data_IF_287588745483
#
_entry.id   IF_287588745483
#
_cell.length_a   1.000
_cell.length_b   1.000
_cell.length_c   1.000
_cell.angle_alpha   90.00
_cell.angle_beta   90.00
_cell.angle_gamma   90.00
#
_symmetry.space_group_name_H-M   'P 1'
#
loop_
_entity.id
_entity.type
_entity.pdbx_description
1 polymer ?
#
# COMPACT_ATOMS: atom_id res chain seq x y z
N UNK A 1 10.98 -9.40 4.68
CA UNK A 1 12.60 -9.34 4.14
C UNK A 1 13.02 -9.14 2.82
N UNK A 2 13.40 -8.19 2.96
CA UNK A 2 13.38 -7.39 1.52
C UNK A 2 14.79 -5.92 1.57
N UNK A 3 15.06 -6.06 2.48
CA UNK A 3 16.40 -4.81 2.85
C UNK A 3 17.32 -5.11 2.29
N UNK A 4 18.28 -6.34 2.25
CA UNK A 4 19.05 -6.74 1.80
C UNK A 4 18.90 -6.62 -0.15
N UNK A 5 17.71 -7.02 -0.71
CA UNK A 5 17.44 -7.01 -2.16
C UNK A 5 17.41 -5.40 -2.38
N UNK A 6 16.86 -4.70 -1.71
CA UNK A 6 16.71 -2.87 -1.66
C UNK A 6 18.12 -2.83 -2.09
N UNK A 7 19.23 -3.03 -0.80
CA UNK A 7 20.65 -2.41 -1.06
C UNK A 7 21.40 -2.70 -2.19
N UNK A 8 21.05 -4.23 -2.74
CA UNK A 8 22.00 -4.54 -3.71
C UNK A 8 21.64 -3.73 -5.11
N UNK A 9 20.38 -3.57 -4.97
CA UNK A 9 19.32 -2.45 -6.05
C UNK A 9 19.93 -1.60 -6.17
N UNK A 10 20.06 -0.53 -4.80
CA UNK A 10 21.26 0.68 -5.03
C UNK A 10 22.22 0.36 -5.36
N UNK A 11 23.28 -0.67 -5.46
CA UNK A 11 24.72 -0.91 -5.37
C UNK A 11 24.50 -0.90 -6.84
N UNK A 12 23.64 -1.44 -7.33
CA UNK A 12 23.74 -1.69 -9.04
C UNK A 12 23.07 -0.03 -9.68
N UNK A 13 22.41 0.71 -9.18
CA UNK A 13 21.93 1.65 -9.84
C UNK A 13 23.00 2.83 -9.20
N UNK A 14 24.16 3.04 -8.59
CA UNK A 14 25.29 3.42 -8.49
C UNK A 14 26.39 3.32 -9.42
N UNK A 15 26.54 2.13 -9.37
CA UNK A 15 27.21 1.63 -10.41
C UNK A 15 26.93 1.93 -11.93
N UNK A 16 25.91 1.80 -12.00
CA UNK A 16 25.36 2.69 -13.65
C UNK A 16 25.67 4.23 -13.32
N UNK A 17 25.73 4.72 -12.48
CA UNK A 17 25.89 6.24 -12.19
C UNK A 17 27.44 6.41 -12.17
N UNK A 18 28.18 5.60 -12.00
CA UNK A 18 29.45 5.50 -12.04
C UNK A 18 30.35 6.11 -10.56
N UNK A 19 29.33 5.75 -9.51
CA UNK A 19 29.41 6.36 -7.89
C UNK A 19 30.49 5.60 -7.30
N UNK A 20 31.58 5.86 -6.87
CA UNK A 20 32.51 4.73 -6.20
C UNK A 20 31.79 4.07 -4.99
N UNK A 21 31.88 2.72 -4.97
CA UNK A 21 31.05 1.84 -3.86
C UNK A 21 31.26 2.08 -2.61
N UNK A 22 32.44 2.83 -2.21
CA UNK A 22 32.92 2.90 -0.63
C UNK A 22 32.45 4.32 -0.25
N UNK A 23 32.02 5.13 -1.26
CA UNK A 23 31.72 6.55 -0.81
C UNK A 23 29.86 6.27 -1.02
N UNK A 24 29.51 5.13 -1.20
CA UNK A 24 27.76 5.41 -1.33
C UNK A 24 27.82 4.17 -0.06
N UNK A 25 28.31 3.33 0.09
CA UNK A 25 28.21 2.50 1.45
C UNK A 25 28.71 3.18 2.46
N UNK A 26 28.90 4.16 2.54
CA UNK A 26 29.12 5.28 3.22
C UNK A 26 27.93 6.56 3.79
N UNK A 27 27.64 6.70 2.47
CA UNK A 27 26.23 7.69 2.22
C UNK A 27 25.28 6.86 3.15
N UNK A 28 24.95 5.52 2.54
CA UNK A 28 23.98 4.65 3.49
C UNK A 28 23.52 4.46 4.43
N UNK A 29 25.05 4.33 5.09
CA UNK A 29 24.98 3.74 6.50
C UNK A 29 24.77 5.22 7.18
N UNK A 30 25.00 6.29 6.89
CA UNK A 30 25.03 7.47 8.03
C UNK A 30 23.45 7.99 7.08
N UNK A 31 22.86 8.02 6.30
CA UNK A 31 21.55 8.34 5.84
C UNK A 31 20.44 6.81 6.77
N UNK A 32 21.03 5.65 7.05
CA UNK A 32 20.14 4.81 7.77
C UNK A 32 19.90 4.99 9.29
N UNK A 33 21.40 5.72 9.62
CA UNK A 33 21.56 6.02 11.42
C UNK A 33 20.56 7.18 11.35
N UNK A 34 20.57 8.36 10.51
CA UNK A 34 20.05 9.69 10.50
C UNK A 34 18.48 9.46 10.76
N UNK A 35 18.27 8.29 9.35
CA UNK A 35 16.49 7.92 9.20
C UNK A 35 16.16 7.06 10.58
N UNK A 36 16.72 5.96 11.37
CA UNK A 36 16.29 5.28 12.10
C UNK A 36 16.22 6.68 13.60
N UNK A 37 17.40 7.01 13.87
CA UNK A 37 17.18 8.40 14.92
C UNK A 37 16.03 9.35 14.94
N UNK A 38 15.53 9.56 13.57
CA UNK A 38 14.18 10.71 13.45
C UNK A 38 13.21 9.95 13.34
N UNK A 39 13.03 8.74 12.65
CA UNK A 39 11.96 8.22 12.88
C UNK A 39 11.70 7.93 13.91
N UNK A 40 12.43 6.96 15.23
CA UNK A 40 12.43 6.73 16.43
C UNK A 40 11.95 8.06 17.05
N UNK A 41 12.64 8.93 17.37
CA UNK A 41 12.38 10.17 17.72
C UNK A 41 11.06 10.92 17.38
N UNK A 42 10.62 10.99 16.71
CA UNK A 42 9.41 11.20 15.99
C UNK A 42 8.37 10.24 16.35
N UNK A 43 8.13 9.18 16.22
CA UNK A 43 7.68 7.70 17.09
C UNK A 43 7.29 7.96 18.30
N UNK A 44 8.00 8.07 18.89
CA UNK A 44 8.40 8.04 20.38
C UNK A 44 7.53 9.56 21.13
N UNK A 45 7.90 10.51 20.46
CA UNK A 45 7.54 11.48 20.32
C UNK A 45 5.46 11.56 20.54
N UNK A 46 5.35 11.19 18.62
CA UNK A 46 3.77 11.23 18.90
C UNK A 46 2.81 10.12 19.63
N UNK A 47 3.47 8.96 19.68
CA UNK A 47 2.89 8.04 21.26
C UNK A 47 2.61 8.90 22.69
N UNK A 48 3.61 9.69 23.00
CA UNK A 48 3.69 10.16 24.15
C UNK A 48 2.49 11.40 24.16
N UNK A 49 2.19 12.25 23.19
CA UNK A 49 1.49 13.34 22.96
C UNK A 49 0.32 13.52 22.49
N UNK A 50 0.49 12.01 21.71
CA UNK A 50 -1.37 11.84 20.86
C UNK A 50 -2.36 10.73 21.68
N UNK A 51 -2.99 10.72 22.51
CA UNK A 51 -3.94 10.53 23.16
C UNK A 51 -4.71 9.31 22.44
N UNK A 52 -4.55 8.27 22.55
CA UNK A 52 -5.11 6.97 21.67
C UNK A 52 -4.88 6.62 20.37
N UNK A 53 -3.46 7.19 20.08
CA UNK A 53 -2.89 6.58 18.69
C UNK A 53 -3.61 5.27 18.31
N UNK A 54 -3.47 5.37 16.66
CA UNK A 54 -4.13 4.00 16.33
C UNK A 54 -5.71 3.31 16.93
N UNK A 55 -6.10 3.84 17.59
CA UNK A 55 -7.24 2.98 18.36
C UNK A 55 -8.43 3.92 17.89
N UNK A 56 -9.12 3.27 16.74
CA UNK A 56 -9.84 3.99 15.91
C UNK A 56 -11.55 4.01 16.41
N UNK A 57 -11.72 3.48 17.61
CA UNK A 57 -12.76 3.73 18.30
C UNK A 57 -13.00 4.79 18.95
N UNK A 58 -11.85 5.39 19.60
CA UNK A 58 -11.89 6.44 20.41
C UNK A 58 -10.92 7.81 20.00
N UNK A 59 -11.06 7.32 18.80
CA UNK A 59 -10.25 8.47 17.81
C UNK A 59 -11.27 9.26 17.13
N UNK A 60 -11.43 10.91 17.11
CA UNK A 60 -12.53 11.78 16.24
C UNK A 60 -12.27 11.07 14.83
N UNK A 61 -13.94 11.20 14.58
CA UNK A 61 -13.89 10.80 12.81
C UNK A 61 -13.23 11.63 12.14
N UNK A 62 -12.79 10.92 10.98
CA UNK A 62 -11.70 11.66 9.88
C UNK A 62 -10.31 12.02 10.77
N UNK A 63 -10.12 11.25 11.80
CA UNK A 63 -8.72 11.01 11.78
C UNK A 63 -7.62 10.63 11.34
N UNK A 64 -6.42 11.34 11.22
CA UNK A 64 -5.62 10.44 10.28
C UNK A 64 -4.48 9.64 10.95
N UNK A 65 -4.96 9.40 12.61
CA UNK A 65 -3.84 8.51 13.21
C UNK A 65 -4.25 6.89 13.54
N UNK A 66 -4.97 6.28 11.93
CA UNK A 66 -5.52 5.03 12.09
C UNK A 66 -4.53 3.81 12.42
N UNK A 67 -3.18 4.07 12.20
CA UNK A 67 -2.71 3.11 11.78
C UNK A 67 -2.61 1.82 11.14
N UNK A 68 -3.09 1.41 9.65
CA UNK A 68 -3.47 0.26 9.03
C UNK A 68 -2.36 -0.82 8.88
N UNK A 69 -1.13 0.11 8.59
CA UNK A 69 0.04 -0.87 8.78
C UNK A 69 0.42 -1.84 9.62
N UNK A 70 0.44 -0.74 10.85
CA UNK A 70 1.05 -1.43 11.85
C UNK A 70 -0.41 -2.83 13.06
N UNK A 71 -1.60 -2.27 12.49
CA UNK A 71 -2.60 -3.49 12.44
C UNK A 71 -2.44 -4.39 11.29
N UNK A 72 -2.37 -4.67 10.64
CA UNK A 72 -1.87 -5.65 9.85
C UNK A 72 -0.95 -6.43 10.22
N UNK A 73 0.07 -5.50 10.49
CA UNK A 73 1.70 -6.53 11.06
C UNK A 73 1.41 -7.34 11.87
N UNK A 74 0.33 -6.45 13.16
CA UNK A 74 -0.22 -7.09 14.53
C UNK A 74 -0.98 -8.48 14.38
N UNK A 75 -1.54 -8.23 13.66
CA UNK A 75 -2.84 -9.26 12.87
C UNK A 75 -2.34 -10.48 12.20
N UNK A 76 -0.83 -9.75 11.52
CA UNK A 76 -0.33 -11.33 10.95
C UNK A 76 0.57 -11.81 12.01
N UNK A 77 1.06 -10.96 13.13
CA UNK A 77 2.38 -11.68 14.19
C UNK A 77 1.37 -13.00 15.00
N UNK A 78 -0.40 -12.47 15.00
CA UNK A 78 -1.00 -13.53 16.15
C UNK A 78 -1.35 -14.67 14.65
N UNK A 79 -1.52 -14.36 13.89
CA UNK A 79 -2.33 -15.55 12.72
C UNK A 79 -0.65 -16.48 12.77
N UNK A 80 0.31 -16.05 12.19
CA UNK A 80 1.52 -16.38 12.30
C UNK A 80 2.67 -17.01 12.96
N UNK A 81 2.30 -16.48 14.51
CA UNK A 81 2.95 -16.45 15.86
C UNK A 81 2.36 -17.49 16.40
N UNK A 82 1.28 -16.72 16.79
CA UNK A 82 0.24 -17.77 18.36
C UNK A 82 -0.77 -18.88 17.52
N UNK A 83 -1.65 -18.66 16.70
CA UNK A 83 -2.22 -18.98 16.38
C UNK A 83 -1.69 -20.47 15.30
N UNK A 84 -0.96 -20.09 14.21
CA UNK A 84 -0.38 -20.66 13.33
C UNK A 84 -0.73 -21.46 12.54
N UNK A 85 -0.33 -21.75 11.27
CA UNK A 85 -1.39 -22.34 9.79
C UNK A 85 -1.99 -23.08 9.79
N UNK A 86 -1.79 -23.81 10.71
CA UNK A 86 -2.32 -25.20 11.11
C UNK A 86 -3.51 -25.28 11.84
N UNK A 87 -4.00 -23.97 12.53
CA UNK A 87 -5.22 -23.94 12.66
C UNK A 87 -6.38 -22.65 12.78
N UNK A 88 -5.50 -22.06 10.81
CA UNK A 88 -5.95 -21.04 10.53
C UNK A 88 -6.23 -21.65 9.15
N UNK A 89 -5.56 -22.43 8.25
CA UNK A 89 -5.42 -22.84 7.21
C UNK A 89 -5.81 -24.21 6.80
N UNK A 90 -5.61 -25.00 7.80
CA UNK A 90 -5.93 -26.04 7.79
C UNK A 90 -7.52 -27.00 7.90
N UNK A 91 -8.22 -27.73 7.78
CA UNK A 91 -9.32 -28.49 8.12
C UNK A 91 -9.96 -28.09 9.18
N UNK A 92 -9.49 -27.64 10.21
CA UNK A 92 -10.02 -27.40 11.37
C UNK A 92 -9.72 -25.60 11.41
N UNK A 93 -9.37 -25.37 10.53
CA UNK A 93 -9.27 -23.62 10.46
C UNK A 93 -10.53 -22.73 9.57
N UNK A 94 -10.99 -21.24 9.85
CA UNK A 94 -12.05 -20.97 9.47
C UNK A 94 -11.57 -20.66 7.88
N UNK A 95 -10.54 -20.65 7.07
CA UNK A 95 -9.65 -19.80 5.83
C UNK A 95 -8.90 -21.23 5.44
N UNK A 96 -9.63 -22.96 5.66
CA UNK A 96 -9.02 -24.19 4.79
C UNK A 96 -9.15 -23.22 3.20
N UNK A 97 -10.28 -22.94 2.95
CA UNK A 97 -10.70 -22.63 1.12
C UNK A 97 -9.53 -21.63 0.75
N UNK A 98 -8.69 -20.68 2.02
CA UNK A 98 -7.47 -20.00 0.97
C UNK A 98 -6.77 -20.07 0.34
N UNK A 99 -6.24 -21.77 0.75
CA UNK A 99 -5.13 -22.88 0.29
C UNK A 99 -5.59 -23.01 -1.39
N UNK A 100 -6.87 -23.41 -1.66
CA UNK A 100 -7.38 -23.20 -3.50
C UNK A 100 -6.60 -22.17 -4.32
N UNK A 101 -6.72 -20.80 -3.43
CA UNK A 101 -6.08 -19.80 -4.08
C UNK A 101 -4.42 -19.94 -4.89
N UNK A 102 -4.04 -21.19 -4.17
CA UNK A 102 -2.55 -21.15 -4.63
C UNK A 102 -2.61 -22.11 -6.16
N UNK A 103 -3.71 -23.09 -6.04
CA UNK A 103 -4.25 -23.60 -7.27
C UNK A 103 -4.47 -22.47 -8.65
N UNK A 104 -5.47 -21.60 -7.97
CA UNK A 104 -5.79 -20.75 -9.01
C UNK A 104 -4.69 -19.56 -9.44
N UNK A 105 -3.91 -19.38 -9.06
CA UNK A 105 -2.69 -18.94 -9.03
C UNK A 105 -1.76 -19.35 -10.02
N UNK A 106 -1.53 -20.82 -9.59
CA UNK A 106 -0.82 -21.45 -10.50
C UNK A 106 -1.80 -21.92 -12.31
N UNK A 107 -2.60 -21.76 -11.97
CA UNK A 107 -3.86 -22.30 -13.25
C UNK A 107 -4.07 -21.24 -13.95
N UNK A 108 -4.11 -19.89 -12.96
CA UNK A 108 -4.52 -18.68 -14.03
C UNK A 108 -3.64 -18.18 -15.17
N UNK A 109 -2.46 -18.20 -15.18
CA UNK A 109 -1.59 -18.14 -16.49
C UNK A 109 -1.89 -19.25 -17.58
N UNK A 110 -2.22 -20.22 -17.46
CA UNK A 110 -2.38 -20.93 -18.29
C UNK A 110 -3.87 -20.67 -19.16
N UNK A 111 -5.03 -20.28 -18.69
CA UNK A 111 -5.71 -19.28 -19.75
C UNK A 111 -5.31 -18.27 -20.46
N UNK A 112 -4.54 -17.39 -20.47
CA UNK A 112 -3.70 -16.32 -21.11
C UNK A 112 -2.34 -16.98 -21.94
N UNK A 113 -2.22 -18.53 -21.60
CA UNK A 113 -1.09 -18.62 -22.12
C UNK A 113 -1.70 -19.40 -23.35
N UNK A 114 -2.73 -19.89 -23.24
CA UNK A 114 -3.86 -20.71 -24.24
C UNK A 114 -4.17 -19.70 -25.32
N UNK A 115 -4.81 -18.77 -24.91
CA UNK A 115 -5.36 -17.85 -25.74
C UNK A 115 -4.18 -17.11 -26.23
N UNK A 116 -3.30 -16.86 -25.90
CA UNK A 116 -2.11 -15.96 -26.96
C UNK A 116 -1.67 -16.97 -28.24
N UNK A 117 -1.57 -18.25 -28.05
CA UNK A 117 -0.86 -19.28 -29.19
C UNK A 117 -2.28 -19.56 -29.84
N UNK A 118 -3.84 -19.51 -29.85
CA UNK A 118 -4.88 -19.36 -30.45
C UNK A 118 -5.39 -18.46 -31.56
N UNK A 119 -5.06 -17.48 -30.80
CA UNK A 119 -5.23 -15.69 -31.16
C UNK A 119 -3.65 -15.34 -31.71
N UNK A 120 -2.81 -15.51 -32.57
CA UNK A 120 -1.87 -14.98 -32.85
C UNK A 120 -1.70 -13.47 -33.31
N UNK A 121 -2.26 -13.31 -33.79
CA UNK A 121 -2.94 -11.76 -34.34
C UNK A 121 -3.21 -11.04 -33.52
N UNK A 122 -3.79 -11.54 -32.32
CA UNK A 122 -4.08 -10.28 -30.82
C UNK A 122 -2.57 -10.28 -30.04
N UNK A 123 -2.06 -9.17 -30.35
CA UNK A 123 -0.63 -8.96 -29.28
C UNK A 123 -1.08 -8.33 -28.12
N UNK A 124 -1.87 -7.98 -27.86
CA UNK A 124 -2.47 -7.10 -26.44
C UNK A 124 -2.59 -8.63 -25.54
N UNK A 125 -2.71 -9.89 -25.90
CA UNK A 125 -3.19 -11.28 -25.15
C UNK A 125 -1.99 -11.03 -24.47
N UNK A 126 -0.84 -11.31 -24.99
CA UNK A 126 0.79 -11.37 -24.72
C UNK A 126 1.11 -10.43 -23.55
N UNK A 127 0.78 -9.19 -23.44
CA UNK A 127 0.50 -8.02 -22.52
C UNK A 127 0.17 -8.82 -21.26
N UNK A 128 -0.69 -9.26 -20.91
CA UNK A 128 -1.53 -9.65 -19.90
C UNK A 128 -0.80 -10.21 -18.98
N UNK A 129 -0.26 -9.70 -18.21
CA UNK A 129 0.86 -10.40 -16.97
C UNK A 129 -0.30 -10.58 -15.57
N UNK A 130 -0.63 -11.97 -15.50
CA UNK A 130 -1.50 -12.65 -14.42
C UNK A 130 -0.85 -12.07 -12.81
N UNK A 131 0.34 -12.42 -12.96
CA UNK A 131 1.27 -12.14 -11.64
C UNK A 131 1.05 -10.91 -10.90
N UNK A 132 1.15 -9.86 -12.13
CA UNK A 132 1.41 -8.90 -11.69
C UNK A 132 -0.31 -7.94 -11.45
N UNK A 133 -1.34 -8.70 -12.20
CA UNK A 133 -2.68 -8.06 -11.45
C UNK A 133 -3.12 -8.58 -9.81
N UNK A 134 -2.16 -9.93 -10.19
CA UNK A 134 -2.63 -10.42 -8.66
C UNK A 134 -1.61 -9.81 -7.59
N UNK A 135 -0.72 -9.52 -8.12
CA UNK A 135 0.36 -8.86 -6.84
C UNK A 135 -0.12 -7.57 -6.86
N UNK A 136 -0.98 -6.56 -7.51
CA UNK A 136 -1.97 -5.48 -7.09
C UNK A 136 -2.57 -5.62 -6.06
N UNK A 137 -3.33 -6.36 -5.51
CA UNK A 137 -3.68 -6.90 -4.32
C UNK A 137 -3.62 -6.75 -3.22
N UNK A 138 -2.03 -7.15 -3.34
CA UNK A 138 -0.91 -7.54 -1.93
C UNK A 138 -0.96 -5.96 -0.97
N UNK A 139 -1.24 -4.74 -1.60
CA UNK A 139 -1.44 -3.56 -0.42
C UNK A 139 -3.29 -3.36 0.05
N UNK A 140 -3.88 -4.07 -0.38
CA UNK A 140 -5.00 -3.63 -0.07
C UNK A 140 -5.67 -3.63 1.46
N UNK A 141 -5.42 -4.63 2.33
CA UNK A 141 -5.53 -4.57 3.71
C UNK A 141 -4.69 -3.39 4.10
N UNK A 142 -4.27 -2.73 3.66
CA UNK A 142 -3.42 -1.09 4.03
C UNK A 142 -4.41 -0.07 3.23
N UNK A 143 -4.73 -0.09 2.30
CA UNK A 143 -5.38 0.66 1.24
C UNK A 143 -6.97 0.68 1.07
N UNK A 144 -7.21 1.85 1.28
CA UNK A 144 -9.00 1.51 1.06
C UNK A 144 -9.69 1.33 -0.70
N UNK A 145 -10.21 1.43 -0.84
CA UNK A 145 -11.06 0.73 -2.25
C UNK A 145 -11.33 1.88 -3.55
N UNK A 146 -11.28 3.17 -2.24
CA UNK A 146 -10.87 4.78 -3.38
C UNK A 146 -9.26 4.58 -3.44
N UNK A 147 -8.40 4.21 -2.64
CA UNK A 147 -6.73 4.10 -3.36
C UNK A 147 -6.71 3.35 -4.49
N UNK A 148 -7.33 2.58 -4.52
CA UNK A 148 -7.47 1.54 -5.60
C UNK A 148 -7.93 2.06 -7.14
N UNK A 149 -9.04 2.67 -6.93
CA UNK A 149 -9.92 3.79 -8.02
C UNK A 149 -8.99 4.70 -8.21
N UNK A 150 -8.50 5.40 -7.71
CA UNK A 150 -7.46 6.57 -7.97
C UNK A 150 -6.33 6.17 -8.86
N UNK A 151 -5.43 5.16 -8.11
CA UNK A 151 -4.72 4.48 -8.82
C UNK A 151 -4.45 3.96 -10.53
N UNK A 152 -5.76 3.12 -10.20
CA UNK A 152 -6.32 3.10 -11.97
C UNK A 152 -6.37 3.96 -12.63
N UNK A 153 -7.49 5.28 -12.11
CA UNK A 153 -7.57 6.04 -12.98
C UNK A 153 -6.71 7.27 -13.33
N UNK A 154 -5.69 7.31 -12.35
CA UNK A 154 -4.71 7.89 -12.44
C UNK A 154 -3.46 7.03 -13.57
N UNK A 155 -3.15 5.98 -13.25
CA UNK A 155 -2.76 5.11 -14.18
C UNK A 155 -3.39 5.01 -15.77
N UNK A 156 -4.30 4.80 -16.02
CA UNK A 156 -5.06 5.22 -17.34
C UNK A 156 -4.55 5.94 -18.18
N UNK A 157 -5.11 7.75 -17.38
CA UNK A 157 -4.49 8.99 -18.24
C UNK A 157 -3.24 8.98 -18.36
N UNK A 158 -2.49 8.17 -17.28
CA UNK A 158 -1.27 8.90 -17.51
C UNK A 158 -0.26 7.91 -18.24
N UNK A 159 -0.38 6.64 -18.40
CA UNK A 159 0.00 5.61 -19.40
C UNK A 159 -0.81 5.17 -20.55
N UNK A 160 -2.01 5.92 -20.91
CA UNK A 160 -2.72 5.02 -21.71
C UNK A 160 -3.26 6.32 -22.57
N UNK A 161 -3.89 7.15 -22.24
CA UNK A 161 -3.74 8.62 -22.66
C UNK A 161 -2.86 9.42 -23.12
N UNK A 162 -2.59 10.29 -22.04
CA UNK A 162 -1.10 11.04 -21.94
C UNK A 162 0.36 10.72 -22.85
N UNK A 163 0.26 8.86 -22.56
CA UNK A 163 1.19 8.26 -23.20
C UNK A 163 1.22 8.38 -24.98
N UNK A 164 -0.37 8.32 -25.20
CA UNK A 164 -0.38 7.80 -26.91
C UNK A 164 -0.37 8.75 -27.54
N UNK A 165 -0.97 10.34 -26.68
CA UNK A 165 -1.13 11.94 -27.11
C UNK A 165 0.04 12.66 -27.50
N UNK A 166 0.90 12.57 -25.93
CA UNK A 166 2.18 13.67 -25.85
C UNK A 166 3.00 12.65 -25.56
N UNK A 167 3.66 11.89 -26.29
CA UNK A 167 4.83 10.96 -25.89
C UNK A 167 5.89 11.56 -25.66
N UNK A 168 6.40 12.49 -26.08
CA UNK A 168 7.66 13.62 -26.19
C UNK A 168 7.67 14.32 -24.48
N UNK A 169 6.23 14.49 -24.28
CA UNK A 169 5.95 15.41 -22.84
C UNK A 169 6.32 13.90 -21.67
N UNK A 170 5.76 13.02 -22.21
CA UNK A 170 5.97 12.06 -21.27
C UNK A 170 6.89 11.23 -20.34
N UNK A 171 7.53 10.91 -21.85
CA UNK A 171 9.45 10.43 -21.17
C UNK A 171 10.27 11.26 -20.90
N UNK A 172 10.04 12.27 -21.02
CA UNK A 172 10.54 13.40 -20.51
C UNK A 172 10.24 13.60 -19.12
N UNK A 173 8.84 13.92 -18.69
CA UNK A 173 8.29 14.71 -17.46
C UNK A 173 8.11 13.79 -16.67
N UNK A 174 7.26 12.31 -16.94
CA UNK A 174 6.28 11.98 -16.31
C UNK A 174 6.96 11.45 -14.71
N UNK A 175 8.24 10.93 -15.07
CA UNK A 175 8.84 10.86 -13.97
C UNK A 175 9.29 11.51 -12.85
N UNK A 176 9.74 12.88 -13.41
CA UNK A 176 9.84 14.19 -12.68
C UNK A 176 8.73 14.53 -11.77
N UNK A 177 7.64 14.68 -12.27
CA UNK A 177 5.77 14.77 -12.21
C UNK A 177 5.62 14.07 -10.66
N UNK A 178 6.05 12.59 -11.26
CA UNK A 178 5.96 11.71 -10.51
C UNK A 178 6.86 11.65 -8.93
N UNK A 179 8.08 11.99 -9.12
CA UNK A 179 8.59 12.32 -8.06
C UNK A 179 8.14 13.74 -6.86
N UNK A 180 7.96 14.29 -8.00
CA UNK A 180 7.40 16.34 -7.61
C UNK A 180 6.09 16.15 -6.46
N UNK A 181 5.03 15.32 -6.76
CA UNK A 181 4.00 14.99 -6.73
C UNK A 181 4.46 13.61 -4.98
N UNK A 182 5.39 13.09 -4.99
CA UNK A 182 5.65 12.36 -3.99
C UNK A 182 6.33 13.22 -2.46
N UNK A 183 7.44 13.93 -3.31
CA UNK A 183 7.64 15.02 -2.89
C UNK A 183 7.06 15.91 -1.75
N UNK A 184 5.87 16.55 -2.76
CA UNK A 184 5.06 17.70 -2.64
C UNK A 184 3.96 17.43 -1.49
N UNK A 185 3.55 15.93 -1.70
CA UNK A 185 2.59 15.75 -0.44
C UNK A 185 3.01 15.11 0.57
N UNK A 186 4.30 14.91 0.87
CA UNK A 186 5.41 14.60 1.81
C UNK A 186 5.35 15.69 2.41
N UNK A 187 5.77 17.37 2.24
CA UNK A 187 6.39 18.28 3.12
C UNK A 187 4.99 18.72 3.08
N UNK A 188 4.02 18.69 2.32
CA UNK A 188 2.47 19.25 2.76
C UNK A 188 2.01 18.75 4.01
N UNK A 189 2.17 17.56 4.28
CA UNK A 189 1.62 16.70 5.29
C UNK A 189 2.53 17.26 6.86
N UNK A 190 3.79 17.43 6.65
CA UNK A 190 4.54 17.88 7.72
C UNK A 190 3.76 19.09 8.00
N UNK A 191 3.88 19.87 7.10
CA UNK A 191 3.30 21.38 6.99
C UNK A 191 2.15 21.58 7.85
N UNK A 192 1.10 21.00 7.20
CA UNK A 192 -0.55 20.74 7.86
C UNK A 192 -0.45 20.07 9.18
N UNK A 193 0.62 18.85 9.57
CA UNK A 193 0.45 18.23 10.86
C UNK A 193 1.04 19.70 11.68
N UNK A 194 2.28 20.53 11.56
CA UNK A 194 2.50 21.23 12.48
C UNK A 194 1.27 22.90 12.05
N UNK A 195 0.88 23.19 11.25
CA UNK A 195 0.10 24.36 11.03
C UNK A 195 -1.60 23.73 11.52
N UNK A 196 -2.16 22.80 11.98
CA UNK A 196 -3.39 22.23 11.83
C UNK A 196 -3.49 21.19 13.13
N UNK A 197 -2.98 20.10 13.13
CA UNK A 197 -3.01 18.90 13.42
C UNK A 197 -2.40 18.97 15.14
N UNK A 198 -1.23 19.91 15.36
CA UNK A 198 -0.87 20.25 16.31
C UNK A 198 -2.11 21.11 17.07
N UNK A 199 -2.84 21.33 16.80
CA UNK A 199 -3.47 23.24 17.43
C UNK A 199 -5.14 22.05 17.87
N UNK A 200 -4.97 20.64 17.38
CA UNK A 200 -6.29 20.33 17.54
C UNK A 200 -7.28 20.61 16.93
N UNK A 201 -6.75 21.30 15.24
CA UNK A 201 -7.70 22.02 14.48
C UNK A 201 -8.14 20.78 13.61
N UNK A 202 -9.54 20.18 13.33
CA UNK A 202 -9.49 18.94 12.02
C UNK A 202 -10.15 19.93 10.88
N UNK A 203 -9.60 19.59 9.82
CA UNK A 203 -10.04 20.14 8.37
C UNK A 203 -11.38 19.88 8.86
N UNK A 204 -12.43 20.74 8.03
CA UNK A 204 -13.79 20.88 8.09
C UNK A 204 -14.29 19.27 7.18
N UNK A 205 -15.22 18.61 7.30
CA UNK A 205 -15.92 17.53 6.43
C UNK A 205 -16.10 18.05 5.31
N UNK A 206 -15.53 17.46 4.59
CA UNK A 206 -15.47 17.61 2.75
C UNK A 206 -15.65 15.76 1.99
N UNK A 207 -15.80 16.18 1.06
CA UNK A 207 -16.36 14.95 0.13
C UNK A 207 -14.76 14.34 -0.25
N UNK A 208 -13.56 14.64 0.21
CA UNK A 208 -12.61 14.04 0.10
C UNK A 208 -12.06 14.18 1.44
N UNK A 209 -12.44 14.44 2.70
CA UNK A 209 -11.77 14.40 4.35
C UNK A 209 -12.55 13.09 4.58
N UNK A 210 -13.62 12.59 4.51
CA UNK A 210 -13.74 11.48 4.67
C UNK A 210 -12.94 10.08 4.53
N UNK A 211 -12.17 10.32 5.29
CA UNK A 211 -10.86 8.82 5.45
C UNK A 211 -11.98 7.28 5.80
N UNK A 212 -13.24 7.72 5.42
CA UNK A 212 -14.13 6.13 5.37
C UNK A 212 -13.97 5.94 3.95
N UNK A 213 -14.60 5.07 2.97
CA UNK A 213 -15.34 4.65 1.78
C UNK A 213 -16.36 4.94 1.27
N UNK A 214 -16.75 6.64 1.79
CA UNK A 214 -18.44 7.04 1.33
C UNK A 214 -19.24 5.85 1.53
N UNK A 215 -19.13 4.97 2.52
CA UNK A 215 -19.37 3.97 2.52
C UNK A 215 -19.50 3.38 4.27
N UNK A 216 -20.38 3.81 4.80
CA UNK A 216 -20.08 3.54 6.61
C UNK A 216 -20.54 1.75 7.00
N UNK A 217 -21.19 0.87 5.97
CA UNK A 217 -20.96 -0.55 6.12
C UNK A 217 -19.80 -0.54 5.63
N UNK A 218 -18.92 -0.21 5.15
CA UNK A 218 -17.57 -1.03 4.84
C UNK A 218 -16.56 -1.69 6.02
N UNK A 219 -16.72 -0.78 7.37
CA UNK A 219 -16.11 -1.72 8.75
C UNK A 219 -16.73 -2.58 8.91
N UNK A 220 -17.77 -2.83 8.34
CA UNK A 220 -18.97 -4.24 9.04
C UNK A 220 -18.34 -5.78 8.65
N UNK A 221 -18.06 -6.14 9.82
CA UNK A 221 -18.13 -7.69 9.30
C UNK A 221 -19.00 -8.37 8.21
N UNK A 222 -19.05 -8.89 7.44
CA UNK A 222 -19.86 -10.25 6.72
C UNK A 222 -19.94 -11.00 6.97
N UNK A 223 -19.35 -11.84 8.40
CA UNK A 223 -18.91 -12.96 8.74
C UNK A 223 -20.55 -13.21 9.32
N UNK A 224 -21.11 -14.80 9.48
CA UNK A 224 -22.73 -14.84 9.97
C UNK A 224 -22.45 -15.29 11.39
N UNK A 225 -22.71 -14.73 12.02
CA UNK A 225 -22.67 -14.93 13.86
C UNK A 225 -21.84 -13.52 14.50
N UNK A 226 -21.46 -12.83 13.81
CA UNK A 226 -20.74 -11.66 14.62
C UNK A 226 -21.49 -10.58 14.73
N UNK A 227 -21.70 -10.16 16.02
CA UNK A 227 -22.94 -8.87 16.00
C UNK A 227 -21.79 -8.04 16.75
N UNK A 228 -21.80 -6.80 15.71
CA UNK A 228 -20.53 -5.37 15.92
C UNK A 228 -21.71 -4.46 16.47
N UNK A 229 -21.60 -3.89 17.55
CA UNK A 229 -22.59 -2.41 17.25
C UNK A 229 -22.81 -1.54 15.96
N UNK A 230 -23.33 -1.33 15.76
CA UNK A 230 -24.14 -0.25 14.56
C UNK A 230 -23.97 -0.72 13.05
N UNK A 231 -23.43 -2.05 13.24
CA UNK A 231 -23.75 -2.76 11.41
C UNK A 231 -24.89 -3.93 11.91
N UNK A 232 -25.59 -4.19 10.69
CA UNK A 232 -26.13 -5.07 9.98
C UNK A 232 -26.02 -6.86 10.38
N UNK A 233 -26.86 -7.12 10.78
CA UNK A 233 -26.88 -8.77 11.25
C UNK A 233 -27.53 -9.64 10.02
N UNK A 234 -27.06 -10.39 9.42
CA UNK A 234 -26.98 -11.37 8.34
C UNK A 234 -27.26 -12.44 8.50
#
# INVERSE_FOLDING_TARGET
>A
MSQALSFVGDFKLGHYMKIPPRSMFLVQLVATMVSATVCFGTTWWLLSSVDNICVQEKLPIGSPWTCPGDQVFYNASIIWGIIGPGRMFTSKGVYSGMNWFFLIGFLAPVPVWFFARKFPEKKWIKQIHVPLIFSAASAMPRAKAVNYWSWVIVGVVFNYYIFRRYKGWWARHNYILSAGLDAGTAIMGVLIYFALQNNNISFPDWWGSENTDHCPLAHCPTEKGIVVKDCPVF
#
